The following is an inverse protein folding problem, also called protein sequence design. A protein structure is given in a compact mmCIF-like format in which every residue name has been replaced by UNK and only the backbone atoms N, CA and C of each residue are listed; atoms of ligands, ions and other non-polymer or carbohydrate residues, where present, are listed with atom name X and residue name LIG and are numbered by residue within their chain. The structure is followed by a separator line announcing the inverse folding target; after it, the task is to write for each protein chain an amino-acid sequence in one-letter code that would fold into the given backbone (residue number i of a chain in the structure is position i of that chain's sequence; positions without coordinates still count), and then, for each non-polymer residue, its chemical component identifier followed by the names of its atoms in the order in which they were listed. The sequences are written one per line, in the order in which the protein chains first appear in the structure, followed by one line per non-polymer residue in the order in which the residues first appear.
data_IF_996364555538
#
_entry.id   IF_996364555538
#
_cell.length_a   1.000
_cell.length_b   1.000
_cell.length_c   1.000
_cell.angle_alpha   90.00
_cell.angle_beta   90.00
_cell.angle_gamma   90.00
#
_symmetry.space_group_name_H-M   'P 1'
#
loop_
_entity.id
_entity.type
_entity.pdbx_description
1 polymer ?
#
# COMPACT_ATOMS: atom_id res chain seq x y z
N UNK A 1 0.55 1.10 -7.98
CA UNK A 1 1.35 0.23 -7.40
C UNK A 1 2.05 -0.72 -8.32
N UNK A 2 2.79 -1.80 -8.75
CA UNK A 2 3.62 -2.59 -9.32
C UNK A 2 4.07 -3.27 -8.19
N UNK A 3 3.98 -5.21 -8.86
CA UNK A 3 5.26 -5.78 -8.38
C UNK A 3 5.94 -6.04 -8.69
N UNK A 4 6.91 -6.38 -7.61
CA UNK A 4 8.62 -5.93 -7.53
C UNK A 4 9.19 -7.08 -6.89
N UNK A 5 9.58 -7.85 -7.55
CA UNK A 5 10.47 -9.43 -7.21
C UNK A 5 10.19 -9.14 -5.92
N UNK A 6 9.73 -10.11 -5.18
CA UNK A 6 9.53 -10.53 -3.43
C UNK A 6 8.42 -9.53 -2.76
N UNK A 7 7.38 -8.61 -3.90
CA UNK A 7 6.41 -7.81 -3.01
C UNK A 7 5.98 -6.48 -3.64
N UNK A 8 5.11 -5.85 -3.25
CA UNK A 8 5.09 -4.89 -3.75
C UNK A 8 5.49 -3.21 -3.54
N UNK A 9 6.02 -2.50 -4.41
CA UNK A 9 6.42 -1.25 -4.80
C UNK A 9 4.72 -0.39 -4.87
N UNK A 10 4.72 0.31 -3.93
CA UNK A 10 3.73 1.16 -3.62
C UNK A 10 4.14 2.97 -4.06
N UNK A 11 3.44 3.51 -4.70
CA UNK A 11 4.00 4.68 -4.80
C UNK A 11 2.42 5.68 -4.33
N UNK A 12 2.61 6.96 -3.58
CA UNK A 12 1.52 7.56 -3.37
C UNK A 12 1.84 9.01 -3.62
N UNK A 13 1.20 9.51 -4.16
CA UNK A 13 1.48 11.04 -4.72
C UNK A 13 0.22 11.68 -3.59
N UNK A 14 0.57 13.22 -3.96
CA UNK A 14 -0.84 14.26 -3.18
C UNK A 14 -1.87 14.27 -3.53
N UNK A 15 -3.06 13.43 -2.64
CA UNK A 15 -4.02 13.49 -3.01
C UNK A 15 -4.80 12.28 -3.50
N UNK A 16 -4.26 11.04 -3.70
CA UNK A 16 -4.04 9.55 -3.68
C UNK A 16 -4.42 9.14 -2.09
N UNK A 17 -3.85 9.15 -1.09
CA UNK A 17 -4.23 9.19 0.37
C UNK A 17 -4.42 10.57 0.66
N UNK A 18 -5.73 10.67 1.86
CA UNK A 18 -5.44 11.90 2.47
C UNK A 18 -4.66 12.43 3.52
N UNK A 19 -3.73 11.35 4.06
CA UNK A 19 -2.79 11.87 4.48
C UNK A 19 -1.44 12.24 3.69
N UNK A 20 -1.52 12.26 2.73
CA UNK A 20 -0.24 12.31 1.90
C UNK A 20 -0.05 13.67 1.29
N UNK A 21 1.30 14.20 1.79
CA UNK A 21 1.57 15.41 1.89
C UNK A 21 2.14 15.98 0.44
N UNK A 22 2.97 14.58 0.03
CA UNK A 22 4.47 14.91 -0.61
C UNK A 22 4.53 13.36 -0.90
N UNK A 23 5.43 13.14 -2.69
CA UNK A 23 5.68 11.79 -2.91
C UNK A 23 6.07 10.60 -1.83
N UNK A 24 5.51 9.38 -1.70
CA UNK A 24 5.74 8.42 -0.86
C UNK A 24 5.99 7.21 -1.71
N UNK A 25 6.97 6.97 -0.98
CA UNK A 25 7.32 5.18 -1.56
C UNK A 25 7.46 4.00 -0.48
N UNK A 26 6.61 2.59 -0.67
CA UNK A 26 6.75 1.94 0.26
C UNK A 26 7.16 0.58 -0.25
N UNK A 27 7.59 -0.66 -0.01
CA UNK A 27 7.87 -1.84 -0.10
C UNK A 27 7.03 -2.54 0.70
N UNK A 28 5.99 -3.41 0.55
CA UNK A 28 5.67 -4.81 1.25
C UNK A 28 5.78 -5.63 0.73
N UNK A 29 6.40 -6.51 1.49
CA UNK A 29 6.93 -7.99 0.93
C UNK A 29 5.71 -8.85 0.69
N UNK A 30 5.78 -9.76 -0.13
CA UNK A 30 4.91 -10.89 -0.26
C UNK A 30 4.54 -11.82 1.29
N UNK A 31 3.41 -11.99 1.47
CA UNK A 31 3.02 -12.77 3.14
C UNK A 31 2.77 -11.41 4.36
N UNK A 32 2.93 -10.44 3.91
CA UNK A 32 2.73 -9.05 4.51
C UNK A 32 1.78 -8.31 4.59
N UNK A 33 1.04 -8.72 3.36
CA UNK A 33 -0.37 -8.41 2.52
C UNK A 33 -1.65 -8.86 3.57
N UNK A 34 -2.74 -7.78 3.47
CA UNK A 34 -4.17 -8.63 4.25
C UNK A 34 -5.14 -8.37 2.99
N UNK A 35 -5.95 -9.48 3.16
CA UNK A 35 -6.35 -9.61 2.07
C UNK A 35 -7.85 -8.41 2.09
N UNK A 36 -8.50 -7.88 1.16
CA UNK A 36 -9.32 -7.17 1.32
C UNK A 36 -10.60 -7.11 1.27
N UNK A 37 -11.40 -7.00 2.03
CA UNK A 37 -12.88 -7.33 2.01
C UNK A 37 -13.87 -6.88 0.49
N UNK A 38 -13.37 -6.13 0.40
CA UNK A 38 -13.98 -4.94 -0.86
C UNK A 38 -13.67 -5.30 -2.54
N UNK A 39 -12.49 -5.62 -2.62
CA UNK A 39 -11.98 -5.89 -3.95
C UNK A 39 -11.01 -4.98 -4.11
N UNK A 40 -11.09 -3.71 -3.69
CA UNK A 40 -10.19 -3.01 -3.74
C UNK A 40 -8.60 -3.16 -3.07
N UNK A 41 -7.63 -2.03 -3.23
CA UNK A 41 -6.16 -2.00 -2.69
C UNK A 41 -6.67 -1.10 -1.55
N UNK A 42 -6.06 -0.77 -0.34
CA UNK A 42 -6.32 -0.05 0.53
C UNK A 42 -4.69 0.01 1.06
N UNK A 43 -4.61 1.21 1.38
CA UNK A 43 -2.86 1.47 2.48
C UNK A 43 -3.59 2.33 3.63
N UNK A 44 -2.81 1.78 5.01
CA UNK A 44 -2.89 2.69 5.91
C UNK A 44 -1.49 3.06 6.51
N UNK A 45 -1.74 4.47 6.57
CA UNK A 45 -0.47 5.45 6.98
C UNK A 45 -0.48 5.51 8.83
N UNK A 46 0.37 5.24 9.07
CA UNK A 46 0.75 5.46 10.92
C UNK A 46 1.93 5.25 11.32
N UNK A 47 2.19 5.98 11.97
CA UNK A 47 2.22 7.23 12.83
C UNK A 47 1.94 8.47 11.64
N UNK A 48 2.82 8.45 10.66
CA UNK A 48 2.68 9.50 9.39
C UNK A 48 2.61 9.16 8.48
N UNK A 49 2.64 9.51 6.99
CA UNK A 49 2.37 9.65 5.95
C UNK A 49 3.80 8.85 5.73
N UNK A 50 4.90 8.66 6.22
CA UNK A 50 6.16 7.86 6.14
C UNK A 50 6.11 6.57 6.89
N UNK A 51 5.50 6.12 6.91
CA UNK A 51 5.27 5.01 7.64
C UNK A 51 3.99 4.00 7.16
N UNK A 52 4.20 3.07 6.04
CA UNK A 52 3.40 2.37 6.05
C UNK A 52 2.50 1.27 7.50
N UNK A 53 1.61 0.77 7.70
CA UNK A 53 0.65 0.48 8.89
C UNK A 53 0.24 -0.73 8.32
N UNK A 54 -0.84 -0.54 7.47
CA UNK A 54 -1.30 -1.87 6.90
C UNK A 54 -1.92 -1.19 5.40
N UNK A 55 -1.26 -2.80 4.09
CA UNK A 55 -1.67 -2.59 3.16
C UNK A 55 -2.44 -4.05 2.99
N UNK A 56 -3.67 -3.77 2.31
CA UNK A 56 -5.03 -4.79 1.68
C UNK A 56 -4.55 -5.02 0.06
N UNK A 57 -4.49 -6.19 -0.02
CA UNK A 57 -4.45 -6.79 -1.92
C UNK A 57 -6.05 -7.21 -2.25
N UNK A 58 -6.95 -6.88 -2.99
CA UNK A 58 -8.00 -7.46 -3.39
C UNK A 58 -7.50 -9.05 -3.49
N UNK A 59 -8.81 -10.11 -3.58
CA UNK A 59 -8.64 -11.32 -3.59
C UNK A 59 -8.07 -11.75 -5.08
N UNK A 60 -7.22 -12.79 -5.66
CA UNK A 60 -6.92 -13.33 -6.46
C UNK A 60 -5.42 -12.51 -7.42
N UNK A 61 -5.41 -10.92 -6.58
CA UNK A 61 -4.35 -10.38 -7.21
C UNK A 61 -2.73 -11.07 -7.13
N UNK A 62 -2.87 -12.21 -6.95
CA UNK A 62 -1.33 -13.08 -7.01
C UNK A 62 -0.78 -13.10 -8.98
#
# INVERSE_FOLDING_TARGET
MKENGGGWSIVLEPGDHPKVTHRNRYFVPYGSEIPSGDGDYHICLHPTEEHENCFFVPPGAM
#
